data_IF_746710089131
#
_entry.id   IF_746710089131
#
_cell.length_a   1.000
_cell.length_b   1.000
_cell.length_c   1.000
_cell.angle_alpha   90.00
_cell.angle_beta   90.00
_cell.angle_gamma   90.00
#
_symmetry.space_group_name_H-M   'P 1'
#
loop_
_entity.id
_entity.type
_entity.pdbx_description
1 polymer ?
#
# COMPACT_ATOMS: atom_id res chain seq x y z
N UNK A 1 19.19 5.75 -9.82
CA UNK A 1 18.16 6.27 -8.63
C UNK A 1 16.83 5.88 -9.04
N UNK A 2 16.55 5.48 -8.13
CA UNK A 2 14.38 4.77 -8.36
C UNK A 2 13.52 6.17 -8.04
N UNK A 3 13.13 6.40 -8.70
CA UNK A 3 12.12 7.79 -8.52
C UNK A 3 10.70 7.37 -8.32
N UNK A 4 10.04 7.62 -7.41
CA UNK A 4 8.57 8.00 -7.56
C UNK A 4 7.62 8.30 -8.24
N UNK A 5 7.20 7.64 -8.93
CA UNK A 5 6.23 8.18 -9.76
C UNK A 5 4.75 8.12 -9.87
N UNK A 6 3.93 9.20 -9.79
CA UNK A 6 2.36 9.09 -9.70
C UNK A 6 2.05 8.24 -10.94
N UNK A 7 0.63 6.73 -10.80
CA UNK A 7 0.49 5.81 -11.17
C UNK A 7 -1.19 6.27 -12.08
N UNK A 8 -1.09 5.62 -12.97
CA UNK A 8 -2.52 5.52 -14.02
C UNK A 8 -2.64 4.25 -13.96
N UNK A 9 -4.12 4.12 -14.18
CA UNK A 9 -4.12 2.38 -14.55
C UNK A 9 -3.85 2.02 -15.23
N UNK A 10 -2.90 2.38 -16.34
CA UNK A 10 -1.91 1.41 -17.09
C UNK A 10 -1.22 0.81 -16.43
N UNK A 11 -0.65 1.16 -15.48
CA UNK A 11 0.32 0.57 -14.62
C UNK A 11 -0.15 -0.48 -13.17
N UNK A 12 -1.97 -0.64 -13.19
CA UNK A 12 -2.23 -1.52 -12.28
C UNK A 12 -1.74 -2.88 -12.92
N UNK A 13 -1.36 -3.35 -13.85
CA UNK A 13 -1.17 -4.93 -14.26
C UNK A 13 0.55 -4.97 -13.61
N UNK A 14 1.19 -4.11 -14.05
CA UNK A 14 2.84 -4.23 -12.78
C UNK A 14 2.39 -4.16 -11.81
N UNK A 15 1.35 -3.52 -10.40
CA UNK A 15 1.10 -3.84 -9.18
C UNK A 15 0.74 -4.81 -9.45
N UNK A 16 -0.15 -5.79 -10.21
CA UNK A 16 -0.76 -6.66 -9.92
C UNK A 16 0.69 -7.97 -9.73
N UNK A 17 1.16 -7.80 -10.92
CA UNK A 17 2.20 -8.50 -10.93
C UNK A 17 3.52 -8.37 -9.57
N UNK A 18 3.60 -7.11 -9.05
CA UNK A 18 5.00 -7.21 -8.09
C UNK A 18 4.21 -7.38 -6.92
N UNK A 19 2.86 -7.43 -6.62
CA UNK A 19 1.98 -8.11 -5.49
C UNK A 19 2.03 -9.50 -5.57
N UNK A 20 2.09 -10.19 -6.66
CA UNK A 20 2.12 -11.19 -7.05
C UNK A 20 3.80 -12.50 -6.60
N UNK A 21 4.49 -11.24 -6.70
CA UNK A 21 6.16 -11.77 -6.98
C UNK A 21 5.90 -11.68 -5.29
N UNK A 22 5.96 -10.75 -4.26
CA UNK A 22 5.40 -10.46 -2.87
C UNK A 22 5.08 -12.16 -2.02
N UNK A 23 4.01 -12.17 -2.85
CA UNK A 23 2.94 -13.81 -2.32
C UNK A 23 3.59 -14.61 -2.35
N UNK A 24 4.06 -15.16 -3.83
CA UNK A 24 5.06 -15.64 -3.58
C UNK A 24 6.03 -16.03 -2.16
N UNK A 25 6.37 -15.08 -2.15
CA UNK A 25 8.00 -15.31 -1.74
C UNK A 25 7.59 -15.34 0.04
N UNK A 26 6.46 -15.00 0.08
CA UNK A 26 5.61 -15.62 1.68
C UNK A 26 4.98 -17.18 1.61
N UNK A 27 4.85 -17.63 0.30
CA UNK A 27 3.64 -19.00 0.32
C UNK A 27 2.77 -18.65 0.37
N UNK A 28 2.03 -17.17 0.13
CA UNK A 28 0.55 -17.20 0.46
C UNK A 28 0.47 -17.72 -1.20
N UNK A 29 -1.15 -17.45 -1.08
CA UNK A 29 -2.19 -18.32 -2.02
C UNK A 29 -2.57 -17.21 -3.06
N UNK A 30 -2.22 -16.43 -3.99
CA UNK A 30 -2.52 -15.43 -4.92
C UNK A 30 -3.58 -15.11 -6.25
N UNK A 31 -4.69 -15.21 -6.09
CA UNK A 31 -5.71 -14.77 -7.10
C UNK A 31 -6.10 -13.68 -7.16
N UNK A 32 -5.39 -12.47 -8.25
CA UNK A 32 -5.40 -11.66 -8.59
C UNK A 32 -6.81 -10.64 -8.26
N UNK A 33 -7.77 -11.13 -8.76
CA UNK A 33 -9.39 -10.69 -8.79
C UNK A 33 -9.82 -10.70 -7.34
N UNK A 34 -9.28 -11.57 -6.87
CA UNK A 34 -10.10 -11.62 -5.33
C UNK A 34 -9.15 -11.24 -4.42
N UNK A 35 -7.82 -11.12 -4.24
CA UNK A 35 -6.86 -10.45 -3.23
C UNK A 35 -6.94 -8.68 -3.86
N UNK A 36 -6.53 -8.53 -5.15
CA UNK A 36 -6.63 -6.94 -5.12
C UNK A 36 -7.99 -6.37 -6.21
N UNK A 37 -8.62 -6.58 -5.70
CA UNK A 37 -9.97 -6.48 -6.89
C UNK A 37 -9.94 -4.98 -7.04
N UNK A 38 -9.37 -3.87 -6.14
CA UNK A 38 -9.36 -2.27 -6.69
C UNK A 38 -8.39 -1.76 -7.60
N UNK A 39 -6.99 -2.89 -7.49
CA UNK A 39 -6.51 -2.79 -8.89
C UNK A 39 -7.34 -2.78 -10.40
N UNK A 40 -8.38 -3.89 -10.11
CA UNK A 40 -9.10 -3.91 -11.66
C UNK A 40 -10.03 -2.33 -11.73
N UNK A 41 -10.16 -1.90 -10.69
CA UNK A 41 -11.15 -0.81 -11.08
C UNK A 41 -10.24 0.59 -10.33
N UNK A 42 -9.62 0.56 -11.00
CA UNK A 42 -8.35 1.38 -10.80
C UNK A 42 -8.56 2.96 -10.53
N UNK A 43 -9.54 3.67 -11.27
CA UNK A 43 -10.13 4.98 -11.36
C UNK A 43 -10.88 5.12 -10.25
N UNK A 44 -11.37 4.09 -10.54
CA UNK A 44 -12.97 4.15 -9.07
C UNK A 44 -12.26 4.88 -7.41
N UNK A 45 -10.62 3.94 -7.54
CA UNK A 45 -10.32 4.19 -6.01
C UNK A 45 -9.13 5.27 -6.25
N UNK A 46 -8.55 4.95 -7.35
CA UNK A 46 -7.63 5.86 -7.16
C UNK A 46 -7.06 7.12 -7.96
N UNK A 47 -8.03 7.11 -8.54
CA UNK A 47 -8.07 8.69 -9.83
C UNK A 47 -8.67 9.77 -8.35
N UNK A 48 -7.90 11.11 -8.92
CA UNK A 48 -8.18 12.39 -7.49
C UNK A 48 -9.41 13.00 -8.18
N UNK A 49 -10.31 13.40 -7.31
CA UNK A 49 -9.61 13.67 -5.68
C UNK A 49 -10.05 12.25 -4.97
N UNK A 50 -10.30 11.75 -5.51
CA UNK A 50 -10.49 10.51 -4.06
C UNK A 50 -9.29 9.72 -3.69
N UNK A 51 -8.40 9.58 -4.16
CA UNK A 51 -7.29 9.02 -4.05
C UNK A 51 -5.86 9.22 -4.91
N UNK A 52 -4.68 8.81 -4.57
CA UNK A 52 -3.53 8.56 -5.65
C UNK A 52 -2.73 7.15 -5.18
N UNK A 53 -2.09 7.14 -6.32
CA UNK A 53 -1.57 5.38 -6.40
C UNK A 53 0.12 6.29 -6.74
N UNK A 54 0.74 6.19 -6.25
CA UNK A 54 2.36 5.93 -6.69
C UNK A 54 3.28 4.25 -7.16
N UNK A 55 4.23 4.68 -7.61
CA UNK A 55 5.08 3.53 -8.22
C UNK A 55 5.87 3.76 -8.41
N UNK A 56 7.12 3.27 -7.95
CA UNK A 56 8.19 2.86 -8.52
C UNK A 56 8.59 1.86 -9.57
N UNK A 57 9.54 2.27 -10.35
CA UNK A 57 10.12 1.68 -11.43
C UNK A 57 10.88 1.59 -11.87
N UNK A 58 11.66 0.36 -12.10
CA UNK A 58 13.21 -0.31 -12.54
C UNK A 58 13.10 -0.73 -13.95
N UNK A 59 13.74 0.24 -15.65
CA UNK A 59 13.35 0.15 -16.69
C UNK A 59 11.47 0.43 -16.58
N UNK A 60 11.15 -0.64 -17.33
CA UNK A 60 9.92 -1.10 -17.38
C UNK A 60 8.74 -1.77 -16.31
N UNK A 61 10.02 -2.31 -15.07
CA UNK A 61 8.84 -3.24 -14.43
C UNK A 61 8.79 -2.43 -12.93
N UNK A 62 7.54 -2.64 -12.36
CA UNK A 62 6.84 -2.14 -11.19
C UNK A 62 7.74 -2.78 -9.92
N UNK A 63 8.51 -1.89 -9.21
CA UNK A 63 9.06 -2.49 -8.26
C UNK A 63 9.03 -1.95 -6.64
N UNK A 64 7.73 -1.23 -6.87
CA UNK A 64 7.52 -0.34 -5.94
C UNK A 64 6.52 0.21 -5.92
N UNK A 65 5.31 0.04 -4.84
CA UNK A 65 3.83 0.81 -4.80
C UNK A 65 3.17 1.43 -3.53
N UNK A 66 2.61 2.30 -3.82
CA UNK A 66 1.26 2.17 -2.79
C UNK A 66 0.27 3.12 -3.02
N UNK A 67 -1.04 3.15 -2.42
CA UNK A 67 -2.25 3.72 -2.91
C UNK A 67 -2.68 4.61 -1.41
N UNK A 68 -3.22 5.02 -1.80
CA UNK A 68 -4.16 5.83 -0.56
C UNK A 68 -5.78 6.20 -1.36
N UNK A 69 -6.62 6.21 -0.65
CA UNK A 69 -7.93 6.45 -0.67
C UNK A 69 -8.71 6.92 0.14
N UNK A 70 -9.03 8.13 0.11
CA UNK A 70 -9.97 9.25 1.03
C UNK A 70 -10.81 8.13 1.30
N UNK A 71 -11.03 8.28 2.88
CA UNK A 71 -12.57 7.53 3.42
C UNK A 71 -13.82 8.56 3.80
N UNK A 72 -12.66 9.40 3.87
CA UNK A 72 -14.26 10.40 4.52
C UNK A 72 -13.05 11.81 4.74
N UNK A 73 -14.04 13.24 5.21
CA UNK A 73 -12.97 14.55 5.49
C UNK A 73 -11.82 14.78 6.40
N UNK A 74 -12.09 13.22 6.89
CA UNK A 74 -11.20 13.61 8.34
C UNK A 74 -9.89 11.96 8.12
N UNK A 75 -10.42 11.57 7.13
CA UNK A 75 -9.42 9.96 7.02
C UNK A 75 -9.09 9.56 6.22
N UNK A 76 -7.88 9.23 5.12
CA UNK A 76 -7.56 8.50 4.34
C UNK A 76 -7.02 6.77 4.45
N UNK A 77 -6.82 6.30 3.88
CA UNK A 77 -6.17 4.61 4.14
C UNK A 77 -5.04 4.86 2.79
N UNK A 78 -4.27 3.93 3.85
CA UNK A 78 -3.05 3.50 2.92
C UNK A 78 -3.05 2.43 2.46
N UNK A 79 -2.81 1.69 1.54
CA UNK A 79 -3.32 0.42 0.20
C UNK A 79 -1.70 0.26 -0.35
N UNK A 80 -1.71 -1.11 -0.48
CA UNK A 80 -0.93 -1.88 -1.78
C UNK A 80 0.74 -0.96 -1.39
N UNK A 81 1.07 -0.87 -0.19
CA UNK A 81 2.64 -0.79 0.00
C UNK A 81 3.34 -1.80 -0.11
N UNK A 82 3.97 -2.07 -1.18
CA UNK A 82 4.68 -3.47 -1.80
C UNK A 82 5.85 -2.54 -2.20
N UNK A 83 7.20 -3.73 -2.15
CA UNK A 83 8.37 -3.40 -2.49
C UNK A 83 9.09 -4.99 -3.21
N UNK A 84 9.45 -4.79 -4.30
CA UNK A 84 10.40 -5.90 -4.21
C UNK A 84 11.19 -6.00 -3.39
N UNK A 85 11.42 -7.66 -3.19
CA UNK A 85 12.83 -8.09 -1.87
C UNK A 85 14.16 -7.76 -2.09
N UNK A 86 14.65 -6.57 -3.06
CA UNK A 86 15.96 -6.27 -3.66
C UNK A 86 15.99 -5.40 -3.09
N UNK A 87 14.94 -4.30 -2.90
CA UNK A 87 14.98 -3.07 -2.48
C UNK A 87 14.58 -3.08 -1.10
N UNK A 88 14.18 -3.48 -0.01
CA UNK A 88 13.93 -3.46 0.77
C UNK A 88 15.05 -2.74 1.90
N UNK A 89 14.96 -2.65 3.12
CA UNK A 89 15.86 -1.76 3.74
C UNK A 89 16.77 -0.83 2.80
N UNK A 90 16.37 0.00 2.21
CA UNK A 90 16.88 1.08 1.44
C UNK A 90 16.54 2.10 1.31
N UNK A 91 15.17 2.64 2.71
CA UNK A 91 14.10 4.06 2.52
C UNK A 91 13.55 3.98 1.11
N UNK A 92 13.09 2.88 0.40
CA UNK A 92 12.47 3.00 -0.80
C UNK A 92 10.59 2.78 -0.14
N UNK A 93 10.63 2.37 0.90
CA UNK A 93 9.38 1.84 1.60
C UNK A 93 9.05 3.38 2.27
N UNK A 94 10.13 3.98 2.66
CA UNK A 94 9.72 5.06 3.82
C UNK A 94 9.60 6.26 2.97
N UNK A 95 9.84 6.58 1.60
CA UNK A 95 9.52 7.43 0.41
C UNK A 95 8.37 7.00 0.09
N UNK A 96 8.11 5.97 0.05
CA UNK A 96 6.25 5.94 -0.53
C UNK A 96 5.53 5.98 0.56
N UNK A 97 5.74 5.75 1.69
CA UNK A 97 4.90 6.49 2.78
C UNK A 97 4.57 7.62 2.76
N UNK A 98 5.89 8.81 3.03
CA UNK A 98 6.10 10.12 2.36
C UNK A 98 5.53 10.57 1.64
N UNK A 99 4.97 10.17 0.24
CA UNK A 99 4.79 10.53 -0.77
C UNK A 99 3.37 10.43 -0.82
N UNK A 100 3.01 9.32 0.69
CA UNK A 100 1.60 8.57 0.39
C UNK A 100 0.78 10.30 2.01
N UNK A 101 1.24 10.22 2.59
CA UNK A 101 1.36 11.64 3.71
C UNK A 101 1.56 13.31 3.03
N UNK A 102 2.52 13.47 2.27
CA UNK A 102 2.03 14.59 1.42
C UNK A 102 1.48 14.60 0.54
N UNK A 103 0.48 13.51 -0.04
CA UNK A 103 -0.68 13.91 -0.97
C UNK A 103 -2.20 14.29 0.51
N UNK A 104 -1.88 14.01 1.29
CA UNK A 104 -2.97 13.80 2.37
C UNK A 104 -2.99 14.90 3.05
N UNK A 105 -1.85 15.89 3.33
CA UNK A 105 -1.68 17.36 3.65
C UNK A 105 -1.91 18.02 2.39
N UNK A 106 -1.49 18.03 1.33
CA UNK A 106 -2.35 18.78 0.15
C UNK A 106 -3.70 18.42 0.02
N UNK A 107 -4.06 17.39 0.19
CA UNK A 107 -5.98 17.07 0.15
C UNK A 107 -6.28 17.69 1.42
N UNK A 108 -6.08 18.40 2.49
CA UNK A 108 -6.20 18.33 4.01
C UNK A 108 -6.93 17.46 4.64
N UNK A 109 -6.11 16.03 5.17
CA UNK A 109 -6.63 14.91 5.42
C UNK A 109 -6.14 14.71 6.93
N UNK A 110 -5.97 14.88 7.99
CA UNK A 110 -5.85 15.05 8.82
C UNK A 110 -5.26 14.07 9.54
N UNK A 111 -5.89 12.66 9.49
CA UNK A 111 -5.41 11.23 9.74
C UNK A 111 -5.53 10.07 8.79
N UNK A 112 -4.35 9.44 9.08
CA UNK A 112 -4.08 7.97 7.98
C UNK A 112 -4.52 6.89 8.72
N UNK A 113 -5.28 5.85 8.04
CA UNK A 113 -4.80 4.78 8.37
C UNK A 113 -4.47 3.24 7.86
N UNK A 114 -4.33 2.24 7.85
CA UNK A 114 -4.26 1.36 7.67
C UNK A 114 -4.23 -0.26 8.35
N UNK A 115 -4.58 -1.25 7.44
CA UNK A 115 -4.44 -2.29 8.07
C UNK A 115 -3.59 -3.43 7.38
N UNK A 116 -2.69 -3.91 7.70
CA UNK A 116 -1.57 -4.98 7.43
C UNK A 116 -1.43 -6.41 7.89
N UNK A 117 -1.11 -7.38 7.28
CA UNK A 117 -1.06 -8.67 7.17
C UNK A 117 -0.18 -8.51 8.36
N UNK A 118 -0.45 -9.50 9.38
CA UNK A 118 0.15 -9.54 10.98
C UNK A 118 1.81 -10.33 10.66
N UNK A 119 1.86 -11.15 9.12
CA UNK A 119 3.14 -11.25 8.74
C UNK A 119 4.12 -10.73 8.40
N UNK A 120 3.68 -9.37 8.06
CA UNK A 120 4.80 -8.77 7.65
C UNK A 120 5.13 -7.90 8.35
N UNK A 121 6.21 -8.21 9.40
CA UNK A 121 6.95 -7.54 10.32
C UNK A 121 7.67 -6.50 9.96
N UNK A 122 8.36 -6.65 8.75
CA UNK A 122 9.34 -5.37 8.37
C UNK A 122 8.12 -4.14 8.04
N UNK A 123 7.55 -4.64 7.47
CA UNK A 123 6.38 -3.17 7.04
C UNK A 123 6.12 -2.04 8.69
N UNK A 124 5.71 -3.32 9.36
CA UNK A 124 5.26 -3.17 10.61
C UNK A 124 6.45 -2.06 11.79
N UNK A 125 7.20 -2.97 11.43
CA UNK A 125 8.86 -1.62 12.19
C UNK A 125 8.76 -0.59 11.11
N UNK A 126 8.64 -0.45 9.84
CA UNK A 126 8.59 0.63 9.07
C UNK A 126 7.39 2.11 9.95
N UNK A 127 6.29 1.30 9.85
CA UNK A 127 5.22 1.98 10.67
C UNK A 127 5.75 3.01 11.27
N UNK A 128 5.94 1.83 12.73
CA UNK A 128 6.40 2.27 14.20
C UNK A 128 7.59 3.45 13.95
N UNK A 129 8.24 3.35 13.42
CA UNK A 129 9.06 4.04 13.20
C UNK A 129 8.96 5.43 12.46
N UNK A 130 8.01 5.52 11.46
CA UNK A 130 7.40 6.41 11.32
C UNK A 130 5.85 7.61 12.27
N UNK A 131 5.95 6.81 13.42
CA UNK A 131 5.19 7.35 13.78
C UNK A 131 3.65 7.14 13.69
N UNK A 132 3.35 6.22 13.51
CA UNK A 132 1.78 4.96 14.01
C UNK A 132 1.77 4.49 14.46
N UNK A 133 0.58 4.21 15.34
CA UNK A 133 0.75 3.46 16.35
C UNK A 133 -0.89 2.54 16.06
N UNK A 134 -0.60 1.25 16.53
CA UNK A 134 -1.21 0.12 16.26
C UNK A 134 -2.87 0.52 16.60
N UNK A 135 -3.60 0.13 16.45
CA UNK A 135 -4.88 0.22 17.14
C UNK A 135 -5.66 -1.02 17.09
N UNK A 136 -5.90 -1.86 16.65
CA UNK A 136 -6.33 -2.95 16.93
C UNK A 136 -5.71 -4.45 15.53
N UNK A 137 -6.70 -5.52 15.63
CA UNK A 137 -6.63 -6.51 14.81
C UNK A 137 -7.92 -7.11 14.59
N UNK A 138 -7.70 -7.83 13.33
CA UNK A 138 -9.55 -8.16 12.35
C UNK A 138 -8.88 -9.15 11.80
N UNK A 139 -9.67 -10.32 11.89
CA UNK A 139 -9.67 -11.41 10.82
C UNK A 139 -10.70 -11.12 9.15
N UNK A 140 -9.67 -11.20 8.57
CA UNK A 140 -10.57 -11.51 6.90
C UNK A 140 -11.19 -13.00 7.10
N UNK A 141 -12.85 -13.05 7.12
CA UNK A 141 -13.27 -14.42 6.73
C UNK A 141 -13.42 -14.72 5.78
N UNK A 142 -12.94 -16.16 5.48
CA UNK A 142 -13.11 -16.99 4.25
C UNK A 142 -12.18 -16.30 3.66
N UNK A 143 -10.73 -15.98 3.97
CA UNK A 143 -9.30 -15.25 3.32
C UNK A 143 -8.98 -16.51 2.69
N UNK A 144 -8.50 -16.43 1.39
CA UNK A 144 -7.37 -18.03 1.03
C UNK A 144 -6.11 -18.44 1.83
N UNK A 145 -5.96 -17.02 2.60
CA UNK A 145 -4.48 -16.96 2.98
C UNK A 145 -5.01 -17.07 4.85
N UNK A 146 -5.80 -17.41 5.50
CA UNK A 146 -6.46 -16.75 6.79
C UNK A 146 -5.56 -15.95 7.00
N UNK A 147 -6.32 -14.54 6.64
CA UNK A 147 -5.40 -13.42 6.88
C UNK A 147 -5.82 -12.80 8.58
N UNK A 148 -5.00 -12.69 9.14
CA UNK A 148 -5.08 -11.78 10.72
C UNK A 148 -4.61 -10.25 9.74
N UNK A 149 -5.47 -8.90 10.40
CA UNK A 149 -4.03 -7.79 10.00
C UNK A 149 -4.68 -6.89 11.46
N UNK A 150 -3.47 -6.36 11.67
CA UNK A 150 -3.54 -5.12 12.36
C UNK A 150 -4.08 -3.99 11.92
N UNK A 151 -4.69 -3.13 12.84
CA UNK A 151 -4.31 -2.10 12.45
C UNK A 151 -3.42 -0.55 13.12
N UNK A 152 -3.03 0.51 12.08
CA UNK A 152 -2.25 1.36 12.40
C UNK A 152 -3.18 2.80 11.84
N UNK A 153 -2.37 3.58 13.05
CA UNK A 153 -2.77 4.63 12.59
C UNK A 153 -2.08 6.41 13.09
N UNK A 154 -2.26 7.23 12.49
CA UNK A 154 -1.15 8.43 12.71
C UNK A 154 -1.93 9.59 12.15
N UNK A 155 -1.69 10.94 13.10
CA UNK A 155 -1.91 12.14 12.60
C UNK A 155 -0.76 12.11 11.36
N UNK A 156 -1.50 13.35 10.56
CA UNK A 156 -0.82 14.00 9.03
C UNK A 156 -0.07 14.67 9.41
#
# INVERSE_FOLDING_TARGET
MLTIHPAGRGDAPGVVDLIGRVYREYGFVYVPDVEVPDLFRFDQHYAPPRGVFFVVREEDVVVGSVGVERLDNDSAELHRLYLDSRLRGRGTGRALVEAALAWCREQRIPRMILWSDTRFDQAHRLYGRMGFQRTGERVLPDDLNQTREYGFERPV
#
